data_IF_250152655476
#
_entry.id   IF_250152655476
#
_cell.length_a   1.000
_cell.length_b   1.000
_cell.length_c   1.000
_cell.angle_alpha   90.00
_cell.angle_beta   90.00
_cell.angle_gamma   90.00
#
_symmetry.space_group_name_H-M   'P 1'
#
loop_
_entity.id
_entity.type
_entity.pdbx_description
1 polymer ?
#
# COMPACT_ATOMS: atom_id res chain seq x y z
N UNK A 1 -4.02 -26.20 -8.90
CA UNK A 1 -3.15 -24.97 -8.90
C UNK A 1 -4.05 -23.94 -9.92
N UNK A 2 -3.87 -22.73 -9.50
CA UNK A 2 -4.50 -21.50 -10.03
C UNK A 2 -3.52 -21.12 -10.43
N UNK A 3 -2.81 -20.87 -12.14
CA UNK A 3 -2.13 -20.08 -12.79
C UNK A 3 -2.24 -19.01 -12.86
N UNK A 4 -1.08 -17.88 -11.82
CA UNK A 4 -1.06 -16.55 -11.44
C UNK A 4 -0.57 -15.90 -12.50
N UNK A 5 0.17 -16.42 -13.36
CA UNK A 5 0.65 -16.17 -14.93
C UNK A 5 0.34 -14.87 -15.08
N UNK A 6 -0.67 -14.31 -15.07
CA UNK A 6 -1.90 -13.49 -15.74
C UNK A 6 -2.60 -12.80 -14.56
N UNK A 7 -2.49 -12.54 -13.58
CA UNK A 7 -3.17 -12.13 -12.51
C UNK A 7 -4.25 -10.43 -13.04
N UNK A 8 -4.80 -10.96 -13.20
CA UNK A 8 -5.70 -9.39 -13.58
C UNK A 8 -6.00 -8.17 -13.47
N UNK A 9 -5.78 -8.49 -11.72
CA UNK A 9 -6.64 -7.76 -10.39
C UNK A 9 -8.23 -7.72 -10.42
N UNK A 10 -9.13 -8.98 -10.75
CA UNK A 10 -10.43 -9.34 -10.41
C UNK A 10 -10.53 -10.69 -9.72
N UNK A 11 -9.59 -11.46 -9.20
CA UNK A 11 -9.99 -11.96 -8.01
C UNK A 11 -10.58 -11.31 -6.86
N UNK A 12 -11.75 -11.85 -5.84
CA UNK A 12 -11.76 -11.54 -5.06
C UNK A 12 -10.90 -11.20 -4.22
N UNK A 13 -10.87 -10.02 -2.77
CA UNK A 13 -10.34 -9.93 -1.62
C UNK A 13 -10.16 -11.22 -0.69
N UNK A 14 -10.97 -11.95 -0.68
CA UNK A 14 -11.23 -12.56 -0.07
C UNK A 14 -10.61 -14.26 -0.44
N UNK A 15 -10.76 -14.42 -1.99
CA UNK A 15 -9.31 -15.84 -2.27
C UNK A 15 -7.84 -15.17 -2.33
N UNK A 16 -7.55 -14.08 -2.87
CA UNK A 16 -6.45 -13.83 -3.42
C UNK A 16 -5.70 -12.85 -2.05
N UNK A 17 -6.39 -12.19 -1.06
CA UNK A 17 -6.16 -11.06 -0.09
C UNK A 17 -5.46 -10.27 -0.29
N UNK A 18 -5.62 -9.70 -1.94
CA UNK A 18 -5.75 -8.87 -2.27
C UNK A 18 -6.49 -8.26 -3.97
N UNK A 19 -6.88 -7.45 -3.92
CA UNK A 19 -7.55 -6.85 -5.21
C UNK A 19 -7.46 -5.66 -5.62
N UNK A 20 -7.16 -5.48 -6.79
CA UNK A 20 -7.75 -4.03 -7.69
C UNK A 20 -8.98 -3.42 -7.87
N UNK A 21 -9.21 -2.64 -7.64
CA UNK A 21 -10.80 -1.38 -7.88
C UNK A 21 -10.66 -0.40 -8.78
N UNK A 22 -11.32 -0.33 -9.65
CA UNK A 22 -11.61 0.92 -10.28
C UNK A 22 -13.11 1.62 -10.13
N UNK A 23 -13.00 2.83 -9.53
CA UNK A 23 -13.89 3.48 -9.15
C UNK A 23 -13.40 5.15 -9.35
N UNK A 24 -14.60 5.83 -10.33
CA UNK A 24 -14.52 6.66 -11.19
C UNK A 24 -14.84 7.79 -9.76
N UNK A 25 -15.69 7.80 -8.95
CA UNK A 25 -15.39 9.03 -7.36
C UNK A 25 -14.61 8.62 -6.75
N UNK A 26 -13.79 7.90 -6.90
CA UNK A 26 -12.64 7.92 -5.53
C UNK A 26 -11.83 8.67 -6.72
N UNK A 27 -11.09 8.23 -8.34
CA UNK A 27 -10.27 8.36 -9.34
C UNK A 27 -10.43 10.37 -9.43
N UNK A 28 -11.92 10.58 -9.05
CA UNK A 28 -12.18 12.03 -9.44
C UNK A 28 -11.63 12.57 -7.88
N UNK A 29 -12.07 12.38 -6.61
CA UNK A 29 -11.68 12.37 -5.60
C UNK A 29 -10.06 12.95 -5.72
N UNK A 30 -9.48 11.62 -6.02
CA UNK A 30 -7.42 12.08 -6.32
C UNK A 30 -6.86 12.84 -7.42
N UNK A 31 -7.90 12.94 -8.73
CA UNK A 31 -7.64 13.90 -9.09
C UNK A 31 -7.09 15.03 -9.22
N UNK A 32 -7.69 15.82 -8.01
CA UNK A 32 -7.55 17.06 -7.10
C UNK A 32 -5.92 17.41 -6.81
N UNK A 33 -5.32 15.78 -6.33
CA UNK A 33 -3.92 16.03 -5.98
C UNK A 33 -2.89 15.80 -6.70
N UNK A 34 -3.03 15.72 -7.94
CA UNK A 34 -1.79 15.32 -9.11
C UNK A 34 -1.12 16.39 -9.41
N UNK A 35 -1.71 17.71 -9.31
CA UNK A 35 -0.17 18.54 -10.37
C UNK A 35 0.51 19.11 -9.97
N UNK A 36 1.47 18.67 -8.87
CA UNK A 36 2.41 19.12 -8.17
C UNK A 36 3.22 18.14 -7.56
N UNK A 37 3.63 17.32 -8.08
CA UNK A 37 4.41 16.49 -7.04
C UNK A 37 5.59 16.85 -7.46
N UNK A 38 6.32 18.20 -7.81
CA UNK A 38 7.63 19.11 -7.30
C UNK A 38 7.63 19.32 -6.42
N UNK A 39 7.04 19.47 -5.71
CA UNK A 39 6.21 19.72 -4.22
C UNK A 39 7.01 18.74 -3.04
N UNK A 40 7.08 17.02 -3.63
CA UNK A 40 7.24 16.23 -2.66
C UNK A 40 8.97 16.23 -2.89
N UNK A 41 9.81 16.71 -4.40
CA UNK A 41 10.58 16.49 -4.23
C UNK A 41 12.17 17.45 -3.62
N UNK A 42 11.23 18.80 -3.40
CA UNK A 42 11.11 19.43 -2.35
C UNK A 42 11.43 19.08 -0.97
N UNK A 43 10.37 18.88 -0.41
CA UNK A 43 10.29 18.34 0.72
C UNK A 43 11.57 16.96 1.03
N UNK A 44 11.68 16.24 0.13
CA UNK A 44 12.80 14.73 0.48
C UNK A 44 14.43 15.33 0.14
N UNK A 45 15.20 16.17 1.39
CA UNK A 45 16.45 16.30 0.86
C UNK A 45 16.69 15.08 1.46
N UNK A 46 16.21 14.38 1.88
CA UNK A 46 16.91 13.10 1.93
C UNK A 46 16.89 11.79 0.52
N UNK A 47 17.63 10.39 0.76
CA UNK A 47 17.55 9.42 -0.66
C UNK A 47 16.71 8.10 0.48
N UNK A 48 15.57 8.69 1.16
CA UNK A 48 15.03 7.39 2.14
C UNK A 48 13.54 7.51 2.07
N UNK A 49 12.84 6.60 1.83
CA UNK A 49 11.59 6.60 1.74
C UNK A 49 11.03 7.69 2.69
N UNK A 50 9.98 8.11 1.98
CA UNK A 50 9.79 9.53 2.49
C UNK A 50 8.09 9.09 2.76
N UNK A 51 7.60 9.32 4.20
CA UNK A 51 6.45 8.72 4.39
C UNK A 51 5.77 9.84 5.71
N UNK A 52 4.75 10.37 4.85
CA UNK A 52 3.88 12.03 5.93
C UNK A 52 2.84 11.40 5.84
N UNK A 53 2.53 12.14 7.22
CA UNK A 53 1.02 12.29 7.35
C UNK A 53 -0.26 13.45 6.64
N UNK A 54 -1.06 13.09 6.24
CA UNK A 54 -1.75 13.88 5.04
C UNK A 54 -1.96 15.02 5.88
N UNK A 55 -2.22 15.09 7.07
CA UNK A 55 -2.52 16.41 7.22
C UNK A 55 -1.69 17.34 8.38
N UNK A 56 -0.37 16.79 7.50
CA UNK A 56 1.18 17.72 8.04
C UNK A 56 1.63 18.74 6.82
N UNK A 57 0.49 18.64 5.52
CA UNK A 57 1.04 19.16 4.46
C UNK A 57 -0.06 19.98 3.70
N UNK A 58 0.33 21.53 4.65
CA UNK A 58 -0.94 22.51 4.03
C UNK A 58 -1.34 22.94 2.47
N UNK A 59 -0.67 22.33 1.44
CA UNK A 59 -1.14 21.64 0.01
C UNK A 59 -2.29 21.10 -0.38
N UNK A 60 -2.33 19.96 1.05
CA UNK A 60 -3.27 18.72 1.15
C UNK A 60 -4.66 19.13 1.26
N UNK A 61 -4.49 20.27 1.62
CA UNK A 61 -5.80 20.50 2.57
C UNK A 61 -7.29 20.73 1.60
N UNK A 62 -7.20 20.02 0.13
CA UNK A 62 -8.44 19.83 -0.55
C UNK A 62 -9.45 18.74 -0.75
N UNK A 63 -8.41 17.83 0.38
CA UNK A 63 -8.85 16.31 0.07
C UNK A 63 -9.76 16.28 1.13
N UNK A 64 -10.77 15.38 1.27
CA UNK A 64 -11.71 15.12 2.30
C UNK A 64 -11.66 13.88 2.95
N UNK A 65 -10.56 13.46 3.39
CA UNK A 65 -10.51 12.24 3.75
C UNK A 65 -11.73 11.63 4.44
N UNK A 66 -12.23 12.28 4.99
CA UNK A 66 -13.70 11.51 5.28
C UNK A 66 -14.49 11.08 4.38
N UNK A 67 -14.93 11.74 3.36
CA UNK A 67 -15.23 10.99 1.82
C UNK A 67 -14.24 9.94 1.49
N UNK A 68 -13.09 10.31 0.82
CA UNK A 68 -12.16 9.57 0.68
C UNK A 68 -12.67 8.09 1.33
N UNK A 69 -12.12 7.65 2.31
CA UNK A 69 -11.99 6.98 3.56
C UNK A 69 -13.35 5.98 3.63
N UNK A 70 -14.65 6.78 3.59
CA UNK A 70 -16.06 6.09 3.62
C UNK A 70 -16.28 5.21 1.95
N UNK A 71 -15.49 6.00 0.58
CA UNK A 71 -15.73 5.23 -0.27
C UNK A 71 -14.40 4.21 -0.46
N UNK A 72 -13.32 4.15 0.02
CA UNK A 72 -12.80 2.97 0.08
C UNK A 72 -13.44 1.79 1.12
N UNK A 73 -14.16 2.49 2.35
CA UNK A 73 -14.76 1.07 3.16
C UNK A 73 -16.20 0.90 2.20
N UNK A 74 -16.61 1.30 1.39
CA UNK A 74 -17.65 0.91 0.57
C UNK A 74 -17.17 -0.62 -0.53
N UNK A 75 -15.92 -0.29 -1.03
CA UNK A 75 -15.78 -0.82 -1.93
C UNK A 75 -14.97 -2.51 -1.04
N UNK A 76 -14.94 -2.67 0.20
CA UNK A 76 -15.12 -3.78 1.10
C UNK A 76 -15.90 -3.88 1.91
N UNK A 77 -16.96 -3.77 1.41
CA UNK A 77 -18.36 -3.70 2.57
C UNK A 77 -18.17 -3.60 3.46
N UNK A 78 -17.40 -2.57 4.14
CA UNK A 78 -17.31 -2.07 5.29
C UNK A 78 -18.57 -1.35 5.27
N UNK A 79 -19.21 -1.50 6.74
CA UNK A 79 -20.66 -0.73 7.27
C UNK A 79 -19.76 0.22 8.52
N UNK A 80 -19.04 -0.11 9.25
CA UNK A 80 -18.17 0.54 10.04
C UNK A 80 -16.59 0.39 10.70
N UNK A 81 -15.96 1.25 10.16
CA UNK A 81 -14.70 1.07 10.39
C UNK A 81 -13.95 2.47 11.42
N UNK A 82 -12.60 2.13 11.60
CA UNK A 82 -11.68 2.69 11.90
C UNK A 82 -10.23 3.04 11.12
N UNK A 83 -10.14 4.46 11.17
CA UNK A 83 -8.94 4.79 10.37
C UNK A 83 -8.12 4.81 11.02
N UNK A 84 -7.07 4.14 11.24
CA UNK A 84 -5.49 3.72 11.95
C UNK A 84 -4.50 4.64 11.22
N UNK A 85 -4.80 4.78 9.69
CA UNK A 85 -3.92 5.79 9.38
C UNK A 85 -4.10 6.13 8.44
N UNK A 86 -3.89 7.48 7.91
CA UNK A 86 -3.51 8.34 6.19
C UNK A 86 -2.01 8.75 5.75
N UNK A 87 -1.37 8.18 5.16
CA UNK A 87 -0.47 8.90 4.59
C UNK A 87 0.10 9.08 3.30
N UNK A 88 0.94 9.63 2.79
CA UNK A 88 1.45 9.57 1.76
C UNK A 88 2.76 8.37 1.50
N UNK A 89 3.19 7.66 0.53
CA UNK A 89 4.13 7.11 0.36
C UNK A 89 5.16 7.04 -0.63
N UNK A 90 6.30 7.84 -0.57
CA UNK A 90 6.86 8.20 -1.32
C UNK A 90 8.70 7.23 -1.40
N UNK A 91 8.66 6.84 -2.57
CA UNK A 91 9.78 6.15 -2.99
C UNK A 91 10.97 7.28 -4.18
N UNK A 92 11.99 7.58 -3.82
CA UNK A 92 12.71 8.47 -4.51
C UNK A 92 13.43 7.48 -5.57
N UNK A 93 13.67 7.96 -6.89
CA UNK A 93 14.58 7.87 -7.60
C UNK A 93 15.60 6.98 -7.08
N UNK A 94 16.00 5.95 -8.37
CA UNK A 94 17.14 4.79 -8.04
C UNK A 94 16.58 4.44 -6.78
N UNK A 95 15.93 4.35 -5.91
CA UNK A 95 15.79 3.54 -4.33
C UNK A 95 15.90 1.94 -4.44
N UNK A 96 15.91 1.23 -3.75
CA UNK A 96 16.05 -0.59 -3.50
C UNK A 96 14.70 -0.23 -3.30
N UNK A 97 14.59 -2.02 -3.69
CA UNK A 97 13.01 -2.50 -3.25
C UNK A 97 12.75 -2.30 -1.88
N UNK A 98 11.58 -2.35 -1.57
CA UNK A 98 10.75 -2.53 0.05
C UNK A 98 10.85 -4.05 0.04
N UNK A 99 11.50 -4.27 1.47
CA UNK A 99 11.85 -5.84 1.90
C UNK A 99 10.33 -6.69 1.67
N UNK A 100 10.00 -7.82 1.80
CA UNK A 100 8.55 -8.78 1.48
C UNK A 100 8.56 -8.43 3.05
N UNK A 101 7.07 -8.20 2.99
CA UNK A 101 6.73 -8.54 4.64
C UNK A 101 5.15 -8.66 4.75
N UNK A 102 4.09 -9.14 5.63
CA UNK A 102 3.05 -8.52 6.05
C UNK A 102 2.61 -7.88 6.85
N UNK A 103 1.84 -7.05 6.51
CA UNK A 103 1.53 -5.16 7.28
C UNK A 103 1.15 -5.57 8.49
N UNK A 104 0.57 -6.87 9.07
CA UNK A 104 0.57 -7.36 10.59
C UNK A 104 1.33 -7.32 11.08
N UNK A 105 3.14 -7.57 10.92
CA UNK A 105 3.94 -7.31 11.60
C UNK A 105 3.92 -5.96 12.17
N UNK A 106 3.58 -4.77 11.70
CA UNK A 106 3.19 -3.86 12.42
C UNK A 106 2.11 -3.52 13.28
N UNK A 107 1.25 -4.40 13.16
CA UNK A 107 0.16 -4.02 14.06
C UNK A 107 -0.10 -4.86 15.05
N UNK A 108 0.36 -6.31 15.17
CA UNK A 108 0.60 -7.30 15.67
C UNK A 108 -1.17 -7.33 16.52
N UNK A 109 -2.01 -7.73 15.50
CA UNK A 109 -3.75 -7.54 15.82
C UNK A 109 -4.53 -8.23 15.12
N UNK A 110 -5.71 -9.19 15.44
CA UNK A 110 -6.14 -9.95 15.41
C UNK A 110 -7.45 -9.49 14.83
N UNK A 111 -7.55 -8.20 14.92
CA UNK A 111 -8.54 -7.18 14.09
C UNK A 111 -8.49 -7.47 12.38
N UNK A 112 -9.89 -7.30 11.71
CA UNK A 112 -9.57 -7.11 10.17
C UNK A 112 -9.42 -5.65 9.74
N UNK A 113 -7.63 -6.04 9.69
CA UNK A 113 -7.30 -4.53 8.60
C UNK A 113 -7.03 -4.48 7.54
N UNK A 114 -7.37 -3.64 6.95
CA UNK A 114 -6.95 -3.51 5.46
C UNK A 114 -5.72 -2.36 5.43
N UNK A 115 -5.01 -2.12 3.78
CA UNK A 115 -4.35 -1.16 3.28
C UNK A 115 -4.72 -1.17 2.17
N UNK A 116 -5.48 0.09 1.66
CA UNK A 116 -5.63 0.54 0.73
C UNK A 116 -4.45 1.53 -0.13
N UNK A 117 -3.90 0.90 -1.27
CA UNK A 117 -2.98 1.57 -1.71
C UNK A 117 -2.90 2.12 -3.42
N UNK A 118 -3.12 3.69 -3.40
CA UNK A 118 -3.59 4.44 -4.24
C UNK A 118 -2.61 5.55 -5.39
N UNK A 119 -2.00 4.67 -6.65
CA UNK A 119 -0.88 5.09 -6.62
C UNK A 119 -1.46 6.78 -7.31
N UNK A 120 -0.57 7.83 -7.57
CA UNK A 120 -0.99 9.09 -7.68
C UNK A 120 -0.41 8.99 -9.54
N UNK A 121 0.66 8.37 -9.92
CA UNK A 121 0.77 7.80 -11.47
C UNK A 121 1.15 6.61 -11.87
N UNK A 122 0.55 6.43 -13.00
CA UNK A 122 0.93 4.79 -13.63
C UNK A 122 1.99 4.39 -12.75
N UNK A 123 1.79 2.70 -12.39
CA UNK A 123 3.38 1.96 -11.80
C UNK A 123 3.60 1.06 -12.38
N UNK A 124 4.86 0.36 -13.10
CA UNK A 124 4.79 -0.46 -13.50
C UNK A 124 6.58 -1.25 -12.81
N UNK A 125 6.97 -2.12 -13.72
CA UNK A 125 8.14 -2.64 -13.03
C UNK A 125 9.69 -1.58 -13.20
N UNK A 126 9.60 -0.27 -13.76
CA UNK A 126 10.48 0.51 -13.92
C UNK A 126 10.54 1.51 -12.57
N UNK A 127 9.51 1.95 -12.24
CA UNK A 127 9.16 2.63 -10.91
C UNK A 127 8.42 2.42 -9.71
N UNK A 128 8.84 1.10 -9.57
CA UNK A 128 8.62 0.20 -8.19
C UNK A 128 7.13 -0.05 -7.86
N UNK A 129 6.36 -1.23 -9.12
CA UNK A 129 4.65 -1.55 -8.62
C UNK A 129 4.91 -2.57 -7.47
N UNK A 130 4.07 -2.97 -6.80
CA UNK A 130 3.69 -3.99 -5.92
C UNK A 130 3.88 -5.02 -6.52
N UNK A 131 4.23 -6.22 -5.43
CA UNK A 131 4.25 -8.04 -5.62
C UNK A 131 3.74 -8.28 -4.44
N UNK A 132 2.63 -9.12 -4.89
CA UNK A 132 1.88 -10.27 -3.79
C UNK A 132 1.89 -11.43 -4.02
N UNK A 133 1.67 -12.29 -3.03
CA UNK A 133 1.83 -13.78 -3.15
C UNK A 133 0.34 -13.87 -2.66
N UNK A 134 -0.87 -14.51 -3.99
CA UNK A 134 -2.00 -14.95 -3.97
C UNK A 134 -2.41 -16.04 -2.74
N UNK A 135 -3.52 -15.64 -1.74
CA UNK A 135 -3.63 -16.36 -0.77
C UNK A 135 -2.48 -16.35 0.39
N UNK A 136 -1.54 -15.87 0.42
CA UNK A 136 -0.72 -15.83 1.18
C UNK A 136 -1.56 -14.93 3.14
N UNK A 137 -2.55 -14.68 2.90
CA UNK A 137 -3.20 -13.75 4.64
C UNK A 137 -3.98 -15.37 4.63
N UNK A 138 -4.31 -16.24 4.12
CA UNK A 138 -4.86 -17.68 5.37
C UNK A 138 -3.67 -17.94 6.37
N UNK A 139 -2.61 -17.58 5.71
CA UNK A 139 -1.47 -18.92 6.89
C UNK A 139 -1.27 -17.64 8.37
N UNK A 140 -2.16 -16.12 7.94
CA UNK A 140 -2.07 -15.71 9.50
C UNK A 140 -0.45 -15.00 9.44
N UNK A 141 -0.20 -14.80 10.42
CA UNK A 141 1.04 -13.81 10.59
C UNK A 141 2.29 -14.76 10.57
N UNK A 142 3.24 -14.62 9.81
CA UNK A 142 4.43 -15.38 9.48
C UNK A 142 5.80 -15.12 10.53
N UNK A 143 6.84 -15.22 11.30
CA UNK A 143 7.96 -14.86 11.54
C UNK A 143 8.31 -13.90 10.61
N UNK A 144 8.77 -12.50 11.33
CA UNK A 144 9.33 -11.72 11.02
C UNK A 144 11.12 -11.00 11.58
N UNK A 145 11.95 -11.14 10.78
CA UNK A 145 13.30 -9.92 11.28
C UNK A 145 13.01 -9.06 11.30
N UNK A 146 13.97 -8.33 12.20
CA UNK A 146 13.63 -6.81 12.18
C UNK A 146 14.63 -6.11 11.12
N UNK A 147 14.30 -5.98 10.61
CA UNK A 147 15.97 -4.85 9.44
C UNK A 147 16.49 -2.93 9.96
N UNK A 148 17.30 -3.38 9.94
CA UNK A 148 17.77 -2.13 10.39
C UNK A 148 17.19 -0.52 10.33
N UNK A 149 17.55 0.55 11.58
CA UNK A 149 17.16 1.47 11.69
C UNK A 149 16.59 2.36 10.98
N UNK A 150 17.53 2.48 9.44
CA UNK A 150 17.36 3.87 8.73
C UNK A 150 15.80 3.78 7.91
N UNK A 151 14.56 3.06 8.42
CA UNK A 151 13.24 4.05 8.48
C UNK A 151 13.42 4.07 10.00
N UNK A 152 13.52 5.85 10.06
CA UNK A 152 12.83 6.36 11.32
C UNK A 152 11.46 6.08 10.95
N UNK A 153 10.48 5.54 11.33
CA UNK A 153 8.90 5.81 11.32
C UNK A 153 9.05 6.67 12.53
N UNK A 154 7.63 7.65 12.38
CA UNK A 154 7.64 8.56 13.44
C UNK A 154 7.18 7.85 14.45
N UNK A 155 6.82 6.46 14.65
CA UNK A 155 6.84 5.46 15.96
C UNK A 155 8.28 4.86 16.52
N UNK A 156 9.50 5.13 15.63
CA UNK A 156 10.16 4.50 16.30
C UNK A 156 10.62 2.81 16.11
N UNK A 157 9.18 2.37 15.68
CA UNK A 157 9.78 0.74 14.90
C UNK A 157 10.49 0.42 13.81
N UNK A 158 11.08 -0.30 13.49
CA UNK A 158 12.02 -0.65 13.10
C UNK A 158 11.08 -1.20 11.63
N UNK A 159 12.34 -1.34 10.49
CA UNK A 159 11.21 -1.94 9.18
C UNK A 159 11.07 -3.66 9.96
N UNK A 160 10.17 -4.45 9.15
CA UNK A 160 10.17 -5.56 9.19
C UNK A 160 10.30 -6.19 7.60
N UNK A 161 10.94 -7.64 8.02
CA UNK A 161 10.83 -8.21 6.33
C UNK A 161 10.97 -9.73 6.94
N UNK A 162 10.20 -10.50 6.33
CA UNK A 162 10.23 -12.13 6.26
C UNK A 162 11.30 -12.37 6.46
N UNK A 163 11.26 -13.69 7.02
CA UNK A 163 12.64 -14.75 6.44
C UNK A 163 12.86 -15.01 5.34
N UNK A 164 14.44 -15.29 4.74
CA UNK A 164 14.61 -15.69 3.34
C UNK A 164 13.68 -16.77 2.76
N UNK A 165 13.63 -18.14 3.89
CA UNK A 165 13.35 -18.97 3.06
C UNK A 165 11.17 -18.25 2.94
N UNK A 166 10.65 -17.97 3.63
CA UNK A 166 9.23 -17.46 3.01
C UNK A 166 9.71 -16.81 1.90
N UNK A 167 10.30 -15.81 1.43
CA UNK A 167 10.63 -15.24 0.10
C UNK A 167 11.13 -15.79 -0.92
N UNK A 168 11.89 -16.39 -0.87
CA UNK A 168 12.58 -17.34 -1.26
C UNK A 168 11.53 -18.36 -2.54
N UNK A 169 10.64 -18.96 -1.55
CA UNK A 169 9.73 -19.75 -1.51
C UNK A 169 8.37 -19.99 -2.13
N UNK A 170 8.15 -18.41 -1.75
CA UNK A 170 6.94 -17.50 -2.78
C UNK A 170 6.63 -17.25 -4.15
N UNK A 171 5.93 -17.92 -4.76
CA UNK A 171 4.97 -17.65 -6.08
C UNK A 171 4.33 -16.00 -5.79
N UNK A 172 5.65 -14.85 -5.72
CA UNK A 172 5.22 -13.06 -6.59
C UNK A 172 4.46 -12.92 -7.75
N UNK A 173 3.63 -12.63 -7.27
CA UNK A 173 3.12 -11.62 -9.07
C UNK A 173 2.95 -10.41 -8.81
N UNK A 174 3.32 -9.90 -9.89
CA UNK A 174 3.64 -8.13 -10.22
C UNK A 174 1.87 -8.22 -10.31
N UNK A 175 2.25 -6.11 -9.78
CA UNK A 175 0.31 -5.72 -9.94
C UNK A 175 1.13 -4.41 -11.03
N UNK A 176 0.92 -4.32 -11.80
CA UNK A 176 1.32 -2.76 -12.52
C UNK A 176 -0.46 -2.12 -12.06
N UNK A 177 -0.03 -0.89 -12.09
CA UNK A 177 -1.44 -0.09 -12.20
C UNK A 177 -1.59 1.20 -12.57
N UNK A 178 -2.54 1.89 -12.75
CA UNK A 178 -2.54 2.82 -13.54
C UNK A 178 -2.99 3.82 -12.54
N UNK A 179 -2.62 5.44 -12.82
CA UNK A 179 -3.18 6.42 -11.85
C UNK A 179 -4.41 6.33 -11.53
N UNK A 180 -5.00 6.45 -9.91
CA UNK A 180 -6.24 6.18 -9.62
C UNK A 180 -6.78 4.68 -9.45
N UNK A 181 -6.40 3.80 -10.00
CA UNK A 181 -6.64 2.44 -9.35
C UNK A 181 -6.35 1.95 -7.72
N UNK A 182 -7.19 1.79 -7.09
CA UNK A 182 -7.27 1.00 -6.10
C UNK A 182 -7.17 -0.16 -4.98
N UNK A 183 -5.27 -0.15 -4.89
CA UNK A 183 -5.15 -1.75 -4.72
C UNK A 183 -5.57 -1.86 -2.68
N UNK A 184 -6.07 -2.84 -3.04
CA UNK A 184 -6.25 -3.18 -1.23
C UNK A 184 -5.69 -4.30 -0.69
N UNK A 185 -5.84 -4.84 0.50
CA UNK A 185 -4.42 -5.80 0.48
C UNK A 185 -5.18 -6.16 2.26
N UNK A 186 -5.29 -7.62 2.16
CA UNK A 186 -5.30 -7.77 4.19
C UNK A 186 -4.06 -7.88 4.83
N UNK A 187 -3.86 -7.26 6.16
CA UNK A 187 -3.12 -7.21 7.00
C UNK A 187 -1.77 -8.33 6.50
N UNK A 188 -2.48 -9.67 6.40
CA UNK A 188 -1.52 -10.88 6.49
C UNK A 188 -0.94 -11.28 4.99
N UNK A 189 -1.50 -10.60 3.86
CA UNK A 189 -0.84 -11.05 2.08
C UNK A 189 0.58 -10.21 2.33
N UNK A 190 0.97 -11.30 1.84
CA UNK A 190 2.57 -10.87 1.54
C UNK A 190 2.97 -10.25 0.24
N UNK A 191 3.67 -8.98 0.79
CA UNK A 191 3.46 -8.56 -0.01
C UNK A 191 5.55 -7.47 -0.13
N UNK A 192 5.74 -7.00 -1.18
CA UNK A 192 6.76 -5.99 -1.31
C UNK A 192 6.79 -4.69 -2.49
N UNK A 193 8.04 -4.07 -2.77
CA UNK A 193 7.38 -3.34 -3.89
C UNK A 193 8.90 -3.30 -4.11
N UNK A 194 9.13 -3.37 -5.64
CA UNK A 194 10.41 -3.67 -6.39
C UNK A 194 11.08 -2.45 -6.21
N UNK A 195 11.91 -2.34 -6.84
CA UNK A 195 13.19 -0.54 -6.79
C UNK A 195 12.42 0.02 -7.82
N UNK A 196 12.82 1.19 -7.39
CA UNK A 196 12.30 2.38 -8.32
C UNK A 196 13.66 2.55 -9.32
N UNK A 197 13.80 2.12 -10.03
CA UNK A 197 14.75 2.20 -11.46
C UNK A 197 14.88 3.59 -12.49
N UNK A 198 13.52 4.27 -11.83
CA UNK A 198 13.39 5.82 -12.67
C UNK A 198 14.04 7.16 -12.23
N UNK A 199 14.03 7.94 -12.85
CA UNK A 199 14.37 9.19 -12.39
C UNK A 199 13.64 10.24 -11.33
N UNK A 200 12.20 9.77 -11.44
CA UNK A 200 11.13 10.50 -10.65
C UNK A 200 10.77 9.86 -9.46
N UNK A 201 10.03 10.06 -8.50
CA UNK A 201 9.67 9.62 -7.84
C UNK A 201 8.55 9.11 -7.47
N UNK A 202 8.20 7.94 -7.30
CA UNK A 202 6.75 7.12 -7.00
C UNK A 202 5.97 7.38 -5.96
N UNK A 203 4.72 7.58 -5.70
CA UNK A 203 4.24 8.65 -5.17
C UNK A 203 2.40 7.54 -4.73
N UNK A 204 2.04 7.25 -3.73
CA UNK A 204 1.11 6.73 -3.04
C UNK A 204 0.52 7.58 -2.35
N UNK A 205 -0.18 6.92 -1.86
CA UNK A 205 -1.68 7.28 -0.96
C UNK A 205 -1.87 5.65 -0.06
N UNK A 206 -1.21 6.07 1.36
CA UNK A 206 -2.02 4.89 1.56
C UNK A 206 -3.43 5.35 2.90
N UNK A 207 -3.97 4.27 2.71
CA UNK A 207 -5.16 4.31 3.50
C UNK A 207 -4.99 2.98 4.30
N UNK A 208 -4.76 3.12 6.12
CA UNK A 208 -4.92 2.14 6.89
C UNK A 208 -6.39 2.07 7.28
N UNK A 209 -7.35 1.03 7.36
CA UNK A 209 -8.35 1.03 7.92
C UNK A 209 -8.71 -0.72 8.78
N UNK A 210 -9.88 -0.38 10.01
CA UNK A 210 -9.66 -1.79 10.67
C UNK A 210 -11.46 -1.53 10.60
N UNK A 211 -11.99 -2.32 10.27
CA UNK A 211 -13.40 -3.06 9.92
C UNK A 211 -13.68 -3.45 11.37
N UNK A 212 -14.70 -2.63 11.79
CA UNK A 212 -15.56 -2.87 13.15
C UNK A 212 -16.90 -3.64 12.95
N UNK A 213 -17.59 -3.35 11.81
CA UNK A 213 -18.91 -3.88 11.18
C UNK A 213 -18.71 -4.26 9.78
N UNK A 214 -19.21 -5.02 9.52
CA UNK A 214 -19.80 -5.75 8.13
C UNK A 214 -20.68 -5.40 7.80
N UNK A 215 -21.36 -5.13 6.44
CA UNK A 215 -22.69 -4.89 6.30
C UNK A 215 -23.66 -6.45 6.35
N UNK A 216 -23.13 -7.60 6.73
CA UNK A 216 -23.55 -8.81 6.41
C UNK A 216 -23.15 -9.47 7.20
#
# INVERSE_FOLDING_TARGET
MIEFENYTGSESLHIAGFQVFKDEEIKESISLFSTDLKWVSRLSHHNDIFRTKLGDIKQIQNLDFGVLNRLLAKLIDAEEFEVLNNQYFCKPPNYKMTSAHQDNAYFDSDDNVFTFWIPLQDVDLLNSCMFYVPGSHVVGLLPHKIIGTNVRTRTGKTGFSLYSDWYNNSEFVKVPMKKGEILVHDKNTMHFSSPNLSDDYRIAITCIMKVTKWKY
#
